data_IF_880672891225
#
_entry.id   IF_880672891225
#
_cell.length_a   1.000
_cell.length_b   1.000
_cell.length_c   1.000
_cell.angle_alpha   90.00
_cell.angle_beta   90.00
_cell.angle_gamma   90.00
#
_symmetry.space_group_name_H-M   'P 1'
#
loop_
_entity.id
_entity.type
_entity.pdbx_description
1 polymer ?
#
# COMPACT_ATOMS: atom_id res chain seq x y z
N UNK A 1 23.72 1.64 -13.26
CA UNK A 1 22.15 1.53 -14.22
C UNK A 1 21.04 1.56 -15.03
N UNK A 2 21.39 0.56 -16.10
CA UNK A 2 20.35 0.57 -17.32
C UNK A 2 19.26 1.59 -16.77
N UNK A 3 18.77 2.94 -17.41
CA UNK A 3 17.65 3.57 -17.15
C UNK A 3 16.22 2.81 -17.67
N UNK A 4 16.40 1.81 -18.74
CA UNK A 4 15.80 0.81 -18.81
C UNK A 4 15.23 0.55 -17.83
N UNK A 5 16.13 -0.62 -16.36
CA UNK A 5 16.37 -1.13 -15.44
C UNK A 5 15.53 -0.31 -14.67
N UNK A 6 16.13 0.51 -14.41
CA UNK A 6 15.43 1.78 -13.38
C UNK A 6 13.89 2.48 -13.69
N UNK A 7 13.31 3.10 -14.85
CA UNK A 7 12.05 2.73 -14.79
C UNK A 7 11.02 1.71 -14.65
N UNK A 8 12.08 0.05 -14.82
CA UNK A 8 10.86 -1.09 -14.65
C UNK A 8 10.88 -1.18 -13.12
N UNK A 9 11.82 -0.71 -12.89
CA UNK A 9 11.65 -1.03 -10.81
C UNK A 9 11.13 -0.09 -10.24
N UNK A 10 11.00 1.28 -10.49
CA UNK A 10 10.34 2.49 -10.36
C UNK A 10 8.68 1.97 -10.95
N UNK A 11 8.66 1.71 -11.89
CA UNK A 11 6.80 0.86 -12.28
C UNK A 11 6.48 -0.21 -11.37
N UNK A 12 7.67 -0.69 -10.94
CA UNK A 12 6.96 -2.40 -10.47
C UNK A 12 6.78 -1.88 -8.78
N UNK A 13 7.33 -1.09 -8.14
CA UNK A 13 7.16 -0.31 -6.64
C UNK A 13 5.75 0.14 -6.87
N UNK A 14 5.50 1.29 -7.71
CA UNK A 14 4.20 2.08 -7.95
C UNK A 14 3.06 1.10 -8.70
N UNK A 15 3.34 -0.07 -8.72
CA UNK A 15 2.39 -0.71 -9.18
C UNK A 15 1.86 -2.02 -7.73
N UNK A 16 3.16 -2.50 -7.08
CA UNK A 16 2.77 -3.06 -6.09
C UNK A 16 2.04 -1.94 -5.02
N UNK A 17 2.54 -0.73 -4.93
CA UNK A 17 1.98 0.86 -3.66
C UNK A 17 0.52 0.28 -3.64
N UNK A 18 0.07 0.17 -5.26
CA UNK A 18 -1.59 0.87 -5.78
C UNK A 18 -2.29 -0.64 -5.52
N UNK A 19 -1.97 -1.73 -5.86
CA UNK A 19 -2.60 -2.89 -5.57
C UNK A 19 -2.31 -3.25 -3.81
N UNK A 20 -1.43 -3.26 -3.08
CA UNK A 20 -1.53 -3.13 -1.41
C UNK A 20 -2.67 -1.95 -0.93
N UNK A 21 -2.42 -0.81 -1.05
CA UNK A 21 -3.09 0.23 -1.01
C UNK A 21 -5.19 0.15 -1.36
N UNK A 22 -5.50 -0.48 -2.08
CA UNK A 22 -6.46 -0.88 -2.84
C UNK A 22 -6.92 -1.87 -1.54
N UNK A 23 -6.52 -3.27 -1.61
CA UNK A 23 -6.41 -4.07 -0.61
C UNK A 23 -6.61 -3.51 0.97
N UNK A 24 -5.85 -2.51 1.14
CA UNK A 24 -6.10 -1.69 2.45
C UNK A 24 -7.25 -1.15 2.34
N UNK A 25 -8.19 -0.02 1.46
CA UNK A 25 -8.99 0.30 1.30
C UNK A 25 -10.41 -0.62 1.70
N UNK A 26 -10.34 -1.70 0.66
CA UNK A 26 -11.13 -3.12 1.24
C UNK A 26 -11.57 -3.46 2.26
N UNK A 27 -10.49 -3.23 3.37
CA UNK A 27 -10.71 -4.08 4.55
C UNK A 27 -11.02 -2.76 5.27
N UNK A 28 -10.51 -1.60 4.62
CA UNK A 28 -11.26 -0.50 5.68
C UNK A 28 -12.48 -0.13 5.18
N UNK A 29 -13.41 -0.62 4.10
CA UNK A 29 -14.87 -0.68 3.86
C UNK A 29 -15.42 -1.81 4.35
N UNK A 30 -14.69 -2.70 4.65
CA UNK A 30 -15.23 -4.01 5.28
C UNK A 30 -15.82 -3.73 6.95
N UNK A 31 -14.72 -2.65 7.61
CA UNK A 31 -14.40 -2.41 8.78
C UNK A 31 -15.84 -1.26 9.38
N UNK A 32 -15.68 -0.34 8.09
CA UNK A 32 -16.84 0.26 8.03
C UNK A 32 -18.20 0.14 7.68
N UNK A 33 -18.27 -0.90 7.07
CA UNK A 33 -19.81 -1.41 6.54
C UNK A 33 -20.35 -2.37 8.39
N UNK A 34 -19.51 -3.07 8.57
CA UNK A 34 -19.29 -4.10 9.95
C UNK A 34 -20.23 -2.82 11.07
N UNK A 35 -19.38 -1.47 11.15
CA UNK A 35 -19.71 -0.91 12.55
C UNK A 35 -20.82 -0.11 12.46
N UNK A 36 -21.61 0.15 10.97
CA UNK A 36 -22.50 0.68 10.04
C UNK A 36 -23.82 -0.34 10.70
N UNK A 37 -23.27 -1.25 10.78
CA UNK A 37 -24.68 -2.27 11.05
C UNK A 37 -24.20 -3.13 12.90
N UNK A 38 -24.00 -2.33 13.45
CA UNK A 38 -23.45 -2.80 14.63
C UNK A 38 -22.42 -3.97 15.60
N UNK A 39 -21.76 -4.36 14.38
CA UNK A 39 -21.19 -5.28 14.34
C UNK A 39 -19.61 -4.95 14.62
N UNK A 40 -19.51 -4.49 16.16
CA UNK A 40 -17.97 -3.66 16.46
C UNK A 40 -16.49 -5.10 16.58
N UNK A 41 -17.27 -6.87 16.81
CA UNK A 41 -15.98 -7.31 16.85
C UNK A 41 -15.54 -7.55 15.40
N UNK A 42 -16.33 -7.29 14.12
CA UNK A 42 -16.03 -7.88 13.02
C UNK A 42 -15.61 -6.90 12.59
N UNK A 43 -15.93 -5.58 12.66
CA UNK A 43 -15.32 -4.29 12.44
C UNK A 43 -14.07 -4.43 12.69
N UNK A 44 -13.74 -4.41 14.49
CA UNK A 44 -12.46 -4.30 14.58
C UNK A 44 -11.34 -5.67 14.16
N UNK A 45 -11.66 -6.84 13.83
CA UNK A 45 -11.23 -7.89 13.07
C UNK A 45 -11.33 -7.37 12.01
N UNK A 46 -12.02 -6.62 10.72
CA UNK A 46 -11.70 -6.47 9.39
C UNK A 46 -10.28 -5.24 9.57
N UNK A 47 -10.54 -4.54 10.04
CA UNK A 47 -9.27 -3.71 10.76
C UNK A 47 -8.08 -4.21 10.52
N UNK A 48 -7.81 -5.31 11.60
CA UNK A 48 -6.89 -5.72 11.67
C UNK A 48 -6.18 -6.15 10.79
N UNK A 49 -4.67 -5.94 10.77
CA UNK A 49 -3.76 -5.93 9.20
C UNK A 49 -3.73 -5.23 8.11
N UNK A 50 -4.52 -3.78 8.54
CA UNK A 50 -4.07 -2.18 8.21
C UNK A 50 -3.27 -2.12 8.33
N UNK A 51 -2.54 -1.80 9.38
CA UNK A 51 -1.20 -1.42 10.24
C UNK A 51 0.26 -1.88 9.40
N UNK A 52 -0.13 -3.21 9.14
CA UNK A 52 1.08 -4.44 8.48
C UNK A 52 0.97 -3.31 6.72
N UNK A 53 -0.18 -3.40 6.53
CA UNK A 53 -0.45 -2.78 4.67
C UNK A 53 0.14 -1.71 4.22
N UNK A 54 0.09 -0.41 5.65
CA UNK A 54 0.36 0.72 5.33
C UNK A 54 1.79 1.28 5.99
N UNK A 55 2.46 -0.06 6.41
CA UNK A 55 3.76 -0.02 6.46
C UNK A 55 4.42 -0.74 4.90
N UNK A 56 3.43 -1.84 4.52
CA UNK A 56 4.24 -1.59 2.90
C UNK A 56 4.21 -0.95 2.03
N UNK A 57 3.04 -0.43 2.01
CA UNK A 57 2.82 0.86 1.11
C UNK A 57 3.68 1.95 1.25
N UNK A 58 4.21 2.23 2.38
CA UNK A 58 5.31 3.36 3.00
C UNK A 58 6.52 2.81 2.46
N UNK A 59 7.15 1.67 2.47
CA UNK A 59 8.47 1.04 1.35
C UNK A 59 8.35 0.97 0.57
N UNK A 60 7.30 0.42 0.35
CA UNK A 60 7.27 0.72 -1.58
C UNK A 60 7.50 1.98 -2.08
N UNK A 61 6.45 3.01 -1.66
CA UNK A 61 6.49 4.92 -2.07
C UNK A 61 8.01 5.10 -2.12
N UNK A 62 8.44 4.53 -0.46
CA UNK A 62 9.85 5.23 -0.13
C UNK A 62 10.78 4.30 -1.20
N UNK A 63 10.89 3.34 -1.74
CA UNK A 63 11.65 2.91 -2.61
C UNK A 63 11.59 3.06 -4.19
N UNK A 64 10.33 3.59 -4.22
CA UNK A 64 10.40 4.08 -5.55
C UNK A 64 10.72 5.49 -5.69
N UNK A 65 10.78 6.66 -4.58
CA UNK A 65 11.66 7.74 -4.59
C UNK A 65 13.00 7.48 -4.55
N UNK A 66 13.13 6.76 -3.76
CA UNK A 66 14.70 6.31 -3.93
C UNK A 66 15.18 6.32 -5.07
N UNK A 67 14.92 5.35 -5.70
CA UNK A 67 15.42 5.05 -6.90
C UNK A 67 15.12 5.99 -7.94
N UNK A 68 13.96 7.11 -7.99
CA UNK A 68 13.91 8.22 -9.03
C UNK A 68 15.18 8.98 -8.46
N UNK A 69 15.20 9.74 -6.74
CA UNK A 69 16.46 10.62 -6.64
C UNK A 69 17.99 9.78 -6.97
N UNK A 70 17.99 8.69 -7.12
CA UNK A 70 19.24 8.01 -7.37
C UNK A 70 19.83 8.47 -8.99
N UNK A 71 19.17 8.65 -9.68
CA UNK A 71 19.34 9.15 -11.17
C UNK A 71 19.39 10.72 -11.66
N UNK A 72 19.31 11.26 -10.13
CA UNK A 72 19.77 13.03 -10.52
C UNK A 72 20.76 12.82 -10.23
N UNK A 73 22.15 12.35 -9.73
CA UNK A 73 23.69 12.64 -9.43
C UNK A 73 24.20 12.02 -10.43
#
# INVERSE_FOLDING_TARGET
>A
MDRSIKHAAILANLSALRVTLADALERAEDAENAIKSGEVNQAIGAAMGIETMLQDAAALYTAALALHRSGRA
#
